data_IF_956115562397
#
_entry.id   IF_956115562397
#
_cell.length_a   1.000
_cell.length_b   1.000
_cell.length_c   1.000
_cell.angle_alpha   90.00
_cell.angle_beta   90.00
_cell.angle_gamma   90.00
#
_symmetry.space_group_name_H-M   'P 1'
#
loop_
_entity.id
_entity.type
_entity.pdbx_description
1 polymer ?
#
# COMPACT_ATOMS: atom_id res chain seq x y z
N UNK A 1 -8.98 5.59 -12.54
CA UNK A 1 -7.71 5.68 -11.20
C UNK A 1 -8.22 5.60 -9.89
N UNK A 2 -7.53 4.39 -9.08
CA UNK A 2 -7.43 4.23 -8.29
C UNK A 2 -7.09 4.93 -6.97
N UNK A 3 -7.43 4.95 -5.48
CA UNK A 3 -6.58 5.60 -4.79
C UNK A 3 -5.66 4.34 -3.95
N UNK A 4 -4.31 4.87 -3.71
CA UNK A 4 -3.86 3.62 -2.81
C UNK A 4 -2.61 4.43 -1.88
N UNK A 5 -2.33 4.11 -0.60
CA UNK A 5 -1.19 4.72 0.24
C UNK A 5 0.21 3.98 -0.33
N UNK A 6 0.85 4.74 -0.73
CA UNK A 6 2.39 4.69 -0.58
C UNK A 6 3.25 5.16 0.41
N UNK A 7 4.43 4.50 0.62
CA UNK A 7 5.65 4.81 1.43
C UNK A 7 6.58 5.28 0.54
N UNK A 8 6.89 6.10 0.60
CA UNK A 8 8.53 7.32 -0.66
C UNK A 8 9.31 7.08 -0.25
N UNK A 9 9.72 6.71 1.45
CA UNK A 9 10.79 6.65 2.30
C UNK A 9 10.61 6.17 3.87
N UNK A 10 11.54 6.02 4.29
CA UNK A 10 11.57 5.03 5.60
C UNK A 10 11.52 7.11 6.70
N UNK A 11 10.67 6.76 7.47
CA UNK A 11 10.35 8.34 7.99
C UNK A 11 8.86 7.62 9.11
N UNK A 12 8.29 9.05 9.62
CA UNK A 12 7.70 9.16 10.51
C UNK A 12 6.19 8.49 9.30
N UNK A 13 4.88 8.84 9.86
CA UNK A 13 3.38 9.04 9.33
C UNK A 13 3.25 9.65 8.18
N UNK A 14 3.97 10.88 7.92
CA UNK A 14 4.25 12.12 6.62
C UNK A 14 4.60 11.00 5.88
N UNK A 15 5.32 9.77 5.75
CA UNK A 15 5.91 9.12 4.85
C UNK A 15 4.21 8.45 3.97
N UNK A 16 3.40 8.49 4.28
CA UNK A 16 2.48 7.82 3.90
C UNK A 16 1.81 8.78 3.11
N UNK A 17 1.98 8.09 1.51
CA UNK A 17 1.38 9.21 0.52
C UNK A 17 -0.01 8.57 0.07
N UNK A 18 -0.78 9.23 0.62
CA UNK A 18 -2.25 8.99 -0.81
C UNK A 18 -1.80 9.36 -2.31
N UNK A 19 -1.95 8.60 -3.27
CA UNK A 19 -1.80 8.48 -4.60
C UNK A 19 -2.77 8.02 -5.41
N UNK A 20 -2.99 8.36 -6.81
CA UNK A 20 -3.59 7.78 -7.62
C UNK A 20 -2.68 6.43 -8.48
N UNK A 21 -3.41 5.77 -8.61
CA UNK A 21 -2.45 4.61 -9.10
C UNK A 21 -3.69 3.49 -10.14
N UNK A 22 -3.01 3.44 -11.55
CA UNK A 22 -3.46 2.48 -12.76
C UNK A 22 -3.30 1.21 -12.32
N UNK A 23 -4.35 0.75 -11.97
CA UNK A 23 -4.44 -1.16 -11.55
C UNK A 23 -4.91 -1.60 -13.06
N UNK A 24 -3.89 -2.40 -13.39
CA UNK A 24 -4.01 -3.16 -14.86
C UNK A 24 -5.20 -4.31 -14.86
N UNK A 25 -5.07 -5.06 -15.88
CA UNK A 25 -5.90 -6.30 -15.86
C UNK A 25 -5.32 -7.40 -15.51
N UNK A 26 -5.93 -8.32 -14.47
CA UNK A 26 -5.02 -9.21 -14.08
C UNK A 26 -4.70 -10.34 -14.95
N UNK A 27 -3.29 -11.04 -14.60
CA UNK A 27 -2.71 -12.10 -15.05
C UNK A 27 -3.25 -13.39 -15.44
N UNK A 28 -2.90 -14.60 -15.99
CA UNK A 28 -3.38 -15.68 -15.13
C UNK A 28 -3.10 -16.33 -14.03
N UNK A 29 -4.03 -16.51 -13.38
CA UNK A 29 -4.28 -16.73 -11.94
C UNK A 29 -4.18 -15.99 -11.13
N UNK A 30 -4.41 -14.71 -11.48
CA UNK A 30 -4.81 -13.35 -10.94
C UNK A 30 -5.85 -13.01 -9.96
N UNK A 31 -6.01 -11.98 -9.30
CA UNK A 31 -7.76 -11.27 -9.61
C UNK A 31 -7.60 -10.13 -9.17
N UNK A 32 -8.41 -9.37 -9.66
CA UNK A 32 -8.65 -8.00 -8.97
C UNK A 32 -9.76 -7.63 -8.49
N UNK A 33 -9.48 -6.95 -7.08
CA UNK A 33 -10.39 -6.73 -5.96
C UNK A 33 -10.66 -5.38 -5.65
N UNK A 34 -11.79 -5.18 -5.55
CA UNK A 34 -11.99 -3.53 -5.33
C UNK A 34 -12.10 -3.62 -3.73
N UNK A 35 -11.38 -3.59 -3.12
CA UNK A 35 -11.80 -3.55 -1.62
C UNK A 35 -12.86 -2.46 -1.40
N UNK A 36 -13.71 -3.23 -0.42
CA UNK A 36 -14.65 -2.22 0.70
C UNK A 36 -14.46 -2.04 1.90
N UNK A 37 -13.14 -2.62 2.49
CA UNK A 37 -12.48 -2.30 4.19
C UNK A 37 -11.03 -3.24 3.53
N UNK A 38 -10.00 -1.93 4.42
CA UNK A 38 -8.48 -2.48 4.60
C UNK A 38 -8.27 -2.53 6.10
N UNK A 39 -7.38 -3.95 6.35
CA UNK A 39 -7.30 -3.83 7.86
C UNK A 39 -6.49 -3.15 8.26
N UNK A 40 -5.72 -2.36 9.41
CA UNK A 40 -4.78 -2.42 10.01
C UNK A 40 -3.96 -2.92 10.94
N UNK A 41 -2.36 -2.62 10.18
CA UNK A 41 -2.10 -3.59 11.68
C UNK A 41 -0.83 -3.03 11.96
N UNK A 42 0.02 -3.67 13.16
CA UNK A 42 0.55 -2.81 14.02
C UNK A 42 1.74 -2.97 12.70
N UNK A 43 2.32 -4.39 11.84
CA UNK A 43 3.63 -4.05 10.87
C UNK A 43 3.64 -3.20 10.27
N UNK A 44 2.60 -2.40 9.67
CA UNK A 44 2.50 -1.14 9.15
C UNK A 44 3.36 0.04 9.30
N UNK A 45 3.82 -0.33 10.32
CA UNK A 45 4.55 0.90 11.46
C UNK A 45 5.94 0.14 11.03
N UNK A 46 6.19 -1.19 11.27
CA UNK A 46 7.52 -1.45 11.05
C UNK A 46 8.04 -1.73 9.62
N UNK A 47 7.21 -2.06 8.06
CA UNK A 47 7.82 -1.47 6.93
C UNK A 47 7.83 -0.56 7.06
N UNK A 48 7.28 1.00 7.92
CA UNK A 48 6.83 2.63 7.62
C UNK A 48 8.25 3.06 8.17
N UNK A 49 8.38 2.60 9.20
CA UNK A 49 10.03 2.89 9.60
C UNK A 49 11.41 2.53 9.31
N UNK A 50 11.38 1.77 8.12
CA UNK A 50 11.98 0.80 7.54
C UNK A 50 12.56 -0.85 8.46
N UNK A 51 12.34 -0.95 10.07
CA UNK A 51 12.59 -1.68 10.36
C UNK A 51 12.66 -3.90 9.88
N UNK A 52 11.58 -3.57 8.97
CA UNK A 52 10.87 -4.83 8.42
C UNK A 52 11.17 -4.00 6.97
N UNK A 53 12.55 -4.61 5.90
CA UNK A 53 12.42 -4.22 4.24
C UNK A 53 11.41 -4.72 3.48
N UNK A 54 10.48 -3.33 2.96
CA UNK A 54 9.65 -4.06 1.36
C UNK A 54 10.27 -4.58 0.58
#
# INVERSE_FOLDING_TARGET
>A
MSLAVQIRQHGGPEELHLVDVTVGEPGPGEIRIRHHAIGLNFIDVYHRTGLYPL
#
